data_IF_725369043799
#
_entry.id   IF_725369043799
#
_cell.length_a   1.000
_cell.length_b   1.000
_cell.length_c   1.000
_cell.angle_alpha   90.00
_cell.angle_beta   90.00
_cell.angle_gamma   90.00
#
_symmetry.space_group_name_H-M   'P 1'
#
loop_
_entity.id
_entity.type
_entity.pdbx_description
1 polymer ?
#
# COMPACT_ATOMS: atom_id res chain seq x y z
N UNK A 1 -3.83 15.05 -5.23
CA UNK A 1 -2.29 15.23 -5.90
C UNK A 1 -1.58 14.00 -4.86
N UNK A 2 -0.62 13.28 -5.77
CA UNK A 2 0.28 12.38 -5.13
C UNK A 2 1.15 12.92 -3.77
N UNK A 3 0.87 12.16 -2.51
CA UNK A 3 1.96 13.10 -2.01
C UNK A 3 3.41 12.57 -1.91
N UNK A 4 4.22 12.26 -3.53
CA UNK A 4 5.67 11.67 -3.16
C UNK A 4 6.31 12.77 -4.36
N UNK A 5 6.02 13.34 -5.15
CA UNK A 5 6.80 14.32 -5.85
C UNK A 5 8.06 14.69 -5.61
N UNK A 6 8.26 15.01 -4.28
CA UNK A 6 9.70 15.25 -4.10
C UNK A 6 10.60 14.99 -3.00
N UNK A 7 10.12 13.29 -2.88
CA UNK A 7 10.78 11.87 -2.27
C UNK A 7 11.48 10.89 -3.27
N UNK A 8 12.36 10.90 -2.96
CA UNK A 8 13.37 9.67 -3.46
C UNK A 8 12.81 8.76 -3.05
N UNK A 9 12.40 7.73 -3.52
CA UNK A 9 11.78 7.01 -3.19
C UNK A 9 13.14 5.24 -3.16
N UNK A 10 13.20 4.33 -1.84
CA UNK A 10 13.85 3.63 -1.84
C UNK A 10 12.82 2.06 -1.75
N UNK A 11 13.70 1.19 -2.23
CA UNK A 11 13.06 -0.36 -2.18
C UNK A 11 13.31 -0.50 -1.05
N UNK A 12 11.92 -0.89 -0.18
CA UNK A 12 11.87 -1.24 0.79
C UNK A 12 12.00 -3.00 1.40
N UNK A 13 12.93 -3.40 2.45
CA UNK A 13 12.82 -4.83 2.48
C UNK A 13 12.13 -5.75 2.15
N UNK A 14 10.50 -5.34 3.02
CA UNK A 14 9.34 -6.24 3.62
C UNK A 14 8.16 -4.83 3.56
N UNK A 15 7.22 -5.43 3.98
CA UNK A 15 6.08 -5.02 3.80
C UNK A 15 6.11 -3.76 5.49
N UNK A 16 6.46 -4.11 6.81
CA UNK A 16 7.02 -3.64 7.94
C UNK A 16 7.72 -2.70 7.72
N UNK A 17 8.69 -2.40 6.75
CA UNK A 17 9.42 -1.55 6.44
C UNK A 17 8.89 -0.18 5.41
N UNK A 18 7.80 -0.83 4.65
CA UNK A 18 7.66 -0.02 3.38
C UNK A 18 6.60 1.05 3.86
N UNK A 19 6.70 2.32 3.33
CA UNK A 19 5.75 3.75 3.79
C UNK A 19 4.94 3.77 2.29
N UNK A 20 5.15 3.02 1.62
CA UNK A 20 4.65 3.02 0.11
C UNK A 20 4.36 1.95 -0.69
N UNK A 21 3.23 1.79 -1.60
CA UNK A 21 3.46 0.82 -2.50
C UNK A 21 3.29 1.01 -3.67
N UNK A 22 4.00 0.55 -4.73
CA UNK A 22 3.56 1.04 -6.26
C UNK A 22 2.52 -0.31 -6.67
N UNK A 23 1.56 -0.15 -7.71
CA UNK A 23 0.88 -0.89 -8.62
C UNK A 23 1.09 -1.42 -9.40
N UNK A 24 2.45 -2.40 -9.72
CA UNK A 24 3.23 -2.61 -11.03
C UNK A 24 1.79 -3.10 -12.09
N UNK A 25 0.96 -3.81 -11.32
CA UNK A 25 -0.25 -4.45 -12.17
C UNK A 25 -1.86 -4.85 -10.87
N UNK A 26 -3.07 -4.49 -11.40
CA UNK A 26 -4.17 -4.68 -10.94
C UNK A 26 -5.21 -5.45 -11.34
N UNK A 27 -4.84 -6.36 -10.44
CA UNK A 27 -6.13 -7.18 -10.74
C UNK A 27 -7.26 -6.87 -11.05
N UNK A 28 -8.57 -7.20 -11.51
CA UNK A 28 -9.93 -7.42 -11.86
C UNK A 28 -10.47 -7.18 -10.48
N UNK A 29 -11.15 -5.50 -10.31
CA UNK A 29 -11.78 -5.69 -8.81
C UNK A 29 -10.74 -5.29 -7.93
N UNK A 30 -9.27 -4.41 -7.76
CA UNK A 30 -8.68 -3.97 -6.58
C UNK A 30 -8.69 -2.85 -6.29
N UNK A 31 -9.71 -1.97 -7.23
CA UNK A 31 -10.04 -0.68 -6.75
C UNK A 31 -9.01 0.64 -6.71
N UNK A 32 -7.49 0.15 -7.34
CA UNK A 32 -6.32 0.70 -7.57
C UNK A 32 -6.40 1.06 -8.95
N UNK A 33 -5.50 1.91 -9.31
CA UNK A 33 -4.68 2.17 -10.83
C UNK A 33 -3.51 1.86 -10.75
N UNK A 34 -3.08 0.91 -11.92
CA UNK A 34 -1.60 0.63 -11.87
C UNK A 34 -1.24 1.72 -12.48
N UNK A 35 0.20 1.37 -12.11
CA UNK A 35 1.51 2.59 -11.83
C UNK A 35 1.55 3.77 -11.21
N UNK A 36 0.59 3.99 -10.55
CA UNK A 36 0.46 4.05 -9.32
C UNK A 36 0.67 3.84 -7.66
N UNK A 37 1.37 5.47 -6.90
CA UNK A 37 2.14 5.02 -5.67
C UNK A 37 0.78 5.50 -5.17
N UNK A 38 0.65 4.79 -3.70
CA UNK A 38 -0.08 4.93 -2.51
C UNK A 38 0.77 4.82 -1.21
N UNK A 39 0.02 5.79 -0.45
CA UNK A 39 0.68 5.73 1.02
C UNK A 39 0.62 4.54 1.57
N UNK A 40 1.34 3.90 2.71
CA UNK A 40 0.53 2.64 3.04
C UNK A 40 0.38 3.34 4.67
N UNK A 41 -0.74 2.94 5.08
CA UNK A 41 -1.56 3.46 6.45
C UNK A 41 -1.51 2.05 7.26
N UNK A 42 -1.83 1.84 8.78
CA UNK A 42 -1.42 1.00 9.29
C UNK A 42 -2.78 1.12 10.33
N UNK A 43 -3.54 0.11 10.60
CA UNK A 43 -4.39 -0.30 11.33
C UNK A 43 -4.26 -1.41 12.72
N UNK A 44 -4.47 -0.83 13.77
CA UNK A 44 -4.17 -1.56 15.16
C UNK A 44 -4.98 -2.36 15.60
N UNK A 45 -5.61 -2.09 15.24
CA UNK A 45 -7.11 -2.41 16.33
C UNK A 45 -7.31 -4.22 16.63
N UNK A 46 -6.55 -4.93 15.76
CA UNK A 46 -6.18 -6.01 16.25
C UNK A 46 -4.76 -6.41 16.43
N UNK A 47 -3.85 -5.62 17.40
CA UNK A 47 -2.57 -6.22 18.08
C UNK A 47 -2.61 -7.51 18.47
N UNK A 48 -3.52 -8.37 18.03
CA UNK A 48 -2.52 -10.00 18.67
C UNK A 48 -2.70 -10.75 17.26
N UNK A 49 -2.87 -10.23 16.25
CA UNK A 49 -2.85 -10.68 15.33
C UNK A 49 -1.51 -9.60 14.39
N UNK A 50 -1.49 -8.62 14.64
CA UNK A 50 -0.73 -8.14 13.50
C UNK A 50 0.23 -6.86 14.71
N UNK A 51 1.74 -7.59 14.61
CA UNK A 51 2.44 -6.71 15.65
C UNK A 51 2.64 -5.74 15.14
N UNK A 52 3.00 -5.29 13.71
CA UNK A 52 2.49 -3.60 13.10
C UNK A 52 1.88 -2.61 12.60
N UNK A 53 0.74 -3.68 13.08
CA UNK A 53 -0.52 -3.24 12.47
C UNK A 53 -0.88 -3.81 11.07
N UNK A 54 -2.36 -3.77 10.46
CA UNK A 54 -2.70 -4.48 9.46
C UNK A 54 -2.02 -3.05 8.46
N UNK A 55 -1.46 -3.70 7.21
CA UNK A 55 -1.32 -2.65 6.21
C UNK A 55 -2.26 -2.38 5.42
N UNK A 56 -2.39 -1.36 5.05
CA UNK A 56 -4.13 -0.66 3.68
C UNK A 56 -3.38 0.67 2.97
N UNK A 57 -4.08 0.54 1.90
CA UNK A 57 -4.11 1.90 1.03
C UNK A 57 -5.47 2.30 1.09
N UNK A 58 -5.37 3.70 1.03
CA UNK A 58 -6.99 3.72 0.39
C UNK A 58 -7.01 3.90 -0.76
N UNK A 59 -7.83 3.32 -1.23
CA UNK A 59 -8.02 3.04 -2.77
C UNK A 59 -8.74 4.23 -3.47
N UNK A 60 -8.85 4.16 -4.94
CA UNK A 60 -9.51 5.19 -5.51
C UNK A 60 -10.64 5.48 -5.60
N UNK A 61 -11.72 4.71 -4.47
CA UNK A 61 -12.59 5.11 -4.26
C UNK A 61 -13.11 5.36 -2.80
N UNK A 62 -11.80 6.25 -2.29
CA UNK A 62 -11.75 6.20 -0.42
C UNK A 62 -12.13 5.58 0.09
N UNK A 63 -12.08 4.00 0.14
CA UNK A 63 -11.81 2.85 0.94
C UNK A 63 -10.83 2.30 1.29
N UNK A 64 -10.75 2.08 2.63
CA UNK A 64 -9.11 1.41 3.04
C UNK A 64 -9.32 -0.12 2.60
N UNK A 65 -8.19 -0.76 1.61
CA UNK A 65 -8.24 -1.29 0.81
C UNK A 65 -7.02 -2.42 1.08
N UNK A 66 -7.17 -3.39 2.40
CA UNK A 66 -6.27 -4.54 2.75
C UNK A 66 -5.98 -5.51 1.99
N UNK A 67 -6.85 -5.81 0.58
CA UNK A 67 -6.83 -7.08 -0.34
C UNK A 67 -5.71 -6.31 -1.59
N UNK A 68 -5.15 -5.23 -1.55
CA UNK A 68 -3.82 -4.69 -2.66
C UNK A 68 -3.26 -5.57 -2.72
N UNK A 69 -2.68 -6.43 -1.12
CA UNK A 69 -1.40 -7.26 -1.02
C UNK A 69 -1.93 -8.68 -1.47
N UNK A 70 -2.50 -9.21 -1.72
CA UNK A 70 -3.57 -10.33 -2.05
C UNK A 70 -3.39 -10.42 -3.56
N UNK A 71 -4.23 -9.68 -4.00
CA UNK A 71 -4.94 -9.19 -5.41
C UNK A 71 -4.27 -8.48 -6.30
N UNK A 72 -3.13 -7.41 -6.12
CA UNK A 72 -2.48 -7.00 -6.80
C UNK A 72 -1.05 -7.34 -6.68
N UNK A 73 -0.11 -6.90 -7.95
CA UNK A 73 0.78 -7.21 -8.61
C UNK A 73 2.03 -5.51 -7.53
N UNK A 74 2.77 -5.90 -6.23
CA UNK A 74 3.06 -4.30 -5.97
C UNK A 74 4.53 -4.24 -5.84
N UNK A 75 5.34 -3.29 -5.45
CA UNK A 75 6.07 -2.81 -5.67
C UNK A 75 6.80 -1.89 -3.91
N UNK A 76 6.87 -2.33 -2.79
CA UNK A 76 7.27 -1.57 -1.90
C UNK A 76 8.62 -0.53 -1.78
N UNK A 77 7.84 0.30 -1.09
CA UNK A 77 9.00 1.48 -1.08
C UNK A 77 8.97 2.43 0.21
N UNK A 78 10.21 2.92 0.76
CA UNK A 78 10.21 4.08 1.85
C UNK A 78 10.86 5.06 1.42
#
# INVERSE_FOLDING_TARGET
MPAYHDKKLYLAADEEDAEYVEIASAFHGCKVTEGQIYRLERNYNNPHIFENGEAYVVDDETRDNYAVFMLCKIVLYK
#
